data_IF_908362147028
#
_entry.id   IF_908362147028
#
_cell.length_a   1.000
_cell.length_b   1.000
_cell.length_c   1.000
_cell.angle_alpha   90.00
_cell.angle_beta   90.00
_cell.angle_gamma   90.00
#
_symmetry.space_group_name_H-M   'P 1'
#
loop_
_entity.id
_entity.type
_entity.pdbx_description
1 polymer ?
#
# COMPACT_ATOMS: atom_id res chain seq x y z
N UNK A 1 8.17 17.54 27.07
CA UNK A 1 7.98 15.92 26.85
C UNK A 1 7.18 15.73 25.69
N UNK A 2 6.03 16.33 24.94
CA UNK A 2 5.22 15.94 23.79
C UNK A 2 6.06 15.79 22.84
N UNK A 3 7.00 16.45 22.14
CA UNK A 3 8.25 16.17 20.86
C UNK A 3 8.42 14.79 20.82
N UNK A 4 9.06 14.39 22.47
CA UNK A 4 9.73 13.25 21.85
C UNK A 4 8.73 11.79 21.88
N UNK A 5 7.59 12.25 22.71
CA UNK A 5 6.61 11.25 22.42
C UNK A 5 6.18 11.06 20.69
N UNK A 6 5.88 12.07 20.32
CA UNK A 6 5.50 12.49 18.37
C UNK A 6 6.58 11.94 17.86
N UNK A 7 7.99 12.44 18.01
CA UNK A 7 8.98 11.33 17.23
C UNK A 7 9.07 9.51 17.76
N UNK A 8 9.21 9.54 18.50
CA UNK A 8 8.60 7.99 18.49
C UNK A 8 7.22 7.30 18.10
N UNK A 9 6.25 8.18 17.88
CA UNK A 9 5.63 7.49 17.41
C UNK A 9 5.80 7.30 16.09
N UNK A 10 6.13 8.48 15.11
CA UNK A 10 6.58 8.71 13.56
C UNK A 10 7.40 6.86 13.71
N UNK A 11 8.85 7.35 14.87
CA UNK A 11 9.78 5.71 14.61
C UNK A 11 8.69 4.35 14.32
N UNK A 12 8.03 4.29 15.28
CA UNK A 12 6.70 2.99 15.26
C UNK A 12 6.07 3.11 14.18
N UNK A 13 5.66 3.75 13.60
CA UNK A 13 5.20 4.05 11.96
C UNK A 13 5.62 3.39 11.58
N UNK A 14 7.17 4.11 11.04
CA UNK A 14 8.07 3.92 10.01
C UNK A 14 8.69 1.93 10.67
N UNK A 15 8.75 1.08 11.37
CA UNK A 15 9.11 -0.01 11.90
C UNK A 15 8.04 -1.00 11.31
N UNK A 16 7.19 -0.45 11.53
CA UNK A 16 5.81 -0.99 10.76
C UNK A 16 5.52 -1.02 9.58
N UNK A 17 5.97 0.35 8.79
CA UNK A 17 6.05 -0.19 7.25
C UNK A 17 7.31 -0.65 6.89
N UNK A 18 8.31 -0.77 7.29
CA UNK A 18 9.38 -1.68 6.94
C UNK A 18 9.21 -3.17 7.43
N UNK A 19 8.38 -3.42 8.49
CA UNK A 19 7.57 -5.04 8.73
C UNK A 19 7.00 -5.37 7.82
N UNK A 20 6.49 -4.60 7.09
CA UNK A 20 4.72 -4.89 6.19
C UNK A 20 5.98 -4.92 4.89
N UNK A 21 7.04 -4.13 4.42
CA UNK A 21 7.90 -4.45 3.19
C UNK A 21 8.36 -5.89 3.23
N UNK A 22 8.86 -6.28 4.65
CA UNK A 22 9.52 -7.56 4.28
C UNK A 22 7.96 -8.71 4.49
N UNK A 23 7.25 -8.65 4.97
CA UNK A 23 6.14 -9.29 5.06
C UNK A 23 5.72 -9.11 3.01
N UNK A 24 5.40 -8.75 2.48
CA UNK A 24 5.31 -8.48 1.23
C UNK A 24 6.50 -8.72 -0.01
N UNK A 25 7.31 -9.04 0.94
CA UNK A 25 8.70 -9.15 -0.39
C UNK A 25 9.16 -7.84 -1.19
N UNK A 26 9.03 -7.04 -0.22
CA UNK A 26 9.72 -5.58 -1.02
C UNK A 26 11.29 -6.07 -0.71
N UNK A 27 12.02 -5.67 -1.47
CA UNK A 27 13.16 -5.67 -1.31
C UNK A 27 14.46 -4.57 -1.17
N UNK A 28 13.56 -3.52 -1.86
CA UNK A 28 14.59 -2.30 -2.01
C UNK A 28 14.02 -1.29 -0.95
N UNK A 29 14.58 -0.26 -0.98
CA UNK A 29 14.78 0.97 0.11
C UNK A 29 13.17 1.51 0.07
N UNK A 30 12.44 2.06 1.27
CA UNK A 30 11.88 3.02 1.25
C UNK A 30 11.38 4.27 0.16
N UNK A 31 12.80 4.79 0.39
CA UNK A 31 12.71 5.48 -0.64
C UNK A 31 12.50 6.18 -2.07
N UNK A 32 13.15 4.56 -2.74
CA UNK A 32 12.65 4.26 -4.24
C UNK A 32 10.95 4.46 -4.71
N UNK A 33 10.04 3.77 -3.48
CA UNK A 33 8.85 4.10 -3.31
C UNK A 33 8.04 5.40 -3.28
N UNK A 34 9.02 6.22 -2.32
CA UNK A 34 8.59 8.08 -2.08
C UNK A 34 9.29 8.65 -3.45
N UNK A 35 10.38 8.34 -3.91
CA UNK A 35 10.37 8.73 -5.01
C UNK A 35 9.27 9.02 -6.53
N UNK A 36 8.55 7.61 -6.23
CA UNK A 36 7.94 7.34 -7.65
C UNK A 36 6.46 7.89 -7.23
N UNK A 37 6.09 7.70 -5.87
CA UNK A 37 4.80 8.31 -5.14
C UNK A 37 4.71 9.69 -5.37
N UNK A 38 5.37 10.24 -4.89
CA UNK A 38 5.68 11.71 -5.23
C UNK A 38 5.84 12.33 -6.52
N UNK A 39 6.11 11.55 -7.51
CA UNK A 39 6.74 12.15 -8.94
C UNK A 39 4.88 12.54 -9.80
N UNK A 40 5.02 13.57 -9.86
CA UNK A 40 3.36 13.72 -10.91
C UNK A 40 3.91 13.93 -12.35
N UNK A 41 4.61 13.88 -12.69
CA UNK A 41 5.43 13.39 -14.24
C UNK A 41 5.60 11.91 -14.42
N UNK A 42 5.27 11.40 -13.73
CA UNK A 42 6.10 9.51 -13.87
C UNK A 42 4.85 9.45 -13.46
N UNK A 43 4.02 8.98 -14.49
CA UNK A 43 3.22 7.45 -14.87
C UNK A 43 4.03 6.51 -14.56
N UNK A 44 3.75 5.21 -13.50
CA UNK A 44 4.56 4.02 -13.64
C UNK A 44 4.05 3.54 -14.80
N UNK A 45 5.48 3.45 -15.91
CA UNK A 45 5.32 2.53 -16.86
C UNK A 45 4.87 0.47 -16.12
N UNK A 46 3.50 0.35 -16.71
CA UNK A 46 2.85 -0.71 -15.96
C UNK A 46 4.15 -1.67 -15.74
N UNK A 47 4.82 -2.28 -14.41
CA UNK A 47 4.60 -3.40 -13.92
C UNK A 47 3.17 -3.85 -13.60
N UNK A 48 2.60 -4.48 -15.01
CA UNK A 48 1.40 -5.01 -15.30
C UNK A 48 1.56 -6.26 -13.93
N UNK A 49 0.88 -6.46 -13.19
CA UNK A 49 0.76 -7.95 -13.14
C UNK A 49 -0.64 -7.64 -13.43
N UNK A 50 -1.31 -8.67 -14.51
CA UNK A 50 -1.98 -8.96 -15.51
C UNK A 50 -3.41 -8.79 -14.67
N UNK A 51 -4.23 -7.47 -14.95
CA UNK A 51 -5.97 -7.79 -14.96
C UNK A 51 -6.13 -8.82 -15.34
N UNK A 52 -6.69 -10.09 -15.38
CA UNK A 52 -7.39 -11.28 -15.72
C UNK A 52 -8.75 -10.66 -16.53
N UNK A 53 -8.59 -9.94 -17.94
CA UNK A 53 -9.51 -9.60 -18.68
C UNK A 53 -9.58 -10.90 -19.48
N UNK A 54 -10.71 -11.50 -19.61
CA UNK A 54 -11.09 -13.19 -20.07
C UNK A 54 -10.52 -12.42 -21.67
N UNK A 55 -10.29 -13.16 -22.67
CA UNK A 55 -10.26 -13.58 -24.04
C UNK A 55 -10.06 -12.42 -25.01
N UNK A 56 -8.69 -12.87 -25.36
CA UNK A 56 -8.84 -14.19 -27.32
C UNK A 56 -7.04 -14.21 -27.41
N UNK A 57 -7.04 -16.10 -27.75
CA UNK A 57 -6.33 -16.42 -28.43
C UNK A 57 -4.39 -15.64 -28.94
N UNK A 58 -3.89 -15.93 -28.10
CA UNK A 58 -2.64 -16.52 -29.17
C UNK A 58 -1.12 -16.95 -28.22
N UNK A 59 -0.79 -18.05 -28.41
CA UNK A 59 0.32 -18.47 -27.70
C UNK A 59 1.58 -17.89 -27.54
N UNK A 60 1.97 -17.23 -26.69
CA UNK A 60 3.42 -17.05 -26.43
C UNK A 60 3.68 -17.51 -24.52
N UNK A 61 4.32 -18.81 -24.44
CA UNK A 61 4.86 -19.25 -23.94
C UNK A 61 6.45 -18.32 -23.07
N UNK A 62 5.89 -17.49 -21.94
CA UNK A 62 7.07 -16.88 -21.50
C UNK A 62 7.02 -17.00 -20.25
N UNK A 63 7.52 -18.29 -19.48
CA UNK A 63 8.16 -18.62 -18.46
C UNK A 63 9.12 -17.80 -17.78
N UNK A 64 8.82 -16.68 -17.25
CA UNK A 64 9.52 -16.13 -16.40
C UNK A 64 8.64 -15.77 -15.09
N UNK A 65 8.01 -16.17 -14.21
CA UNK A 65 7.25 -16.08 -12.81
C UNK A 65 8.29 -16.08 -12.21
N UNK A 66 8.78 -14.68 -11.67
CA UNK A 66 8.99 -14.14 -10.30
C UNK A 66 8.08 -14.49 -9.47
N UNK A 67 7.93 -15.94 -9.26
CA UNK A 67 6.58 -16.08 -7.56
C UNK A 67 7.39 -15.15 -6.66
N UNK A 68 6.88 -13.78 -6.59
CA UNK A 68 7.08 -12.85 -5.78
C UNK A 68 5.92 -13.84 -4.38
N UNK A 69 6.95 -14.27 -3.11
CA UNK A 69 6.07 -14.46 -1.91
C UNK A 69 5.16 -13.30 -1.71
N UNK A 70 4.72 -12.66 -2.40
CA UNK A 70 3.46 -12.08 -1.44
C UNK A 70 2.51 -13.00 -0.74
N UNK A 71 1.92 -12.47 -0.02
CA UNK A 71 0.77 -13.90 0.79
C UNK A 71 -0.37 -13.84 -0.27
N UNK A 72 -1.27 -14.71 -0.43
CA UNK A 72 -2.46 -14.76 -0.96
C UNK A 72 -3.28 -13.54 -1.02
N UNK A 73 -3.69 -13.47 0.30
CA UNK A 73 -4.92 -12.68 0.67
C UNK A 73 -3.95 -10.81 0.31
N UNK A 74 -2.53 -10.88 0.37
CA UNK A 74 -1.86 -9.50 -0.15
C UNK A 74 -2.38 -9.02 -1.73
N UNK A 75 -2.38 -10.12 -2.35
CA UNK A 75 -2.97 -10.32 -3.82
C UNK A 75 -4.24 -9.24 -4.27
N UNK A 76 -4.93 -9.84 -3.35
CA UNK A 76 -6.24 -8.62 -4.01
C UNK A 76 -6.57 -7.90 -2.70
N UNK A 77 -6.30 -6.43 -3.58
CA UNK A 77 -6.74 -5.33 -2.17
C UNK A 77 -7.45 -4.51 -2.89
N UNK A 78 -7.74 -2.96 -2.67
CA UNK A 78 -8.02 -1.63 -3.58
C UNK A 78 -7.08 -0.69 -4.23
N UNK A 79 -5.70 -0.94 -3.96
CA UNK A 79 -4.57 -0.56 -4.41
C UNK A 79 -3.05 -1.20 -4.44
N UNK A 80 -2.76 -0.98 -4.94
CA UNK A 80 -1.20 -1.35 -4.99
C UNK A 80 -0.26 -1.12 -3.26
N UNK A 81 0.35 -2.19 -2.46
CA UNK A 81 0.66 -2.32 -1.32
C UNK A 81 1.87 -1.12 -1.40
N UNK A 82 2.59 -0.63 -2.03
CA UNK A 82 3.49 0.78 -2.76
C UNK A 82 2.98 1.69 -2.50
N UNK A 83 1.57 1.78 -2.98
CA UNK A 83 1.12 3.36 -2.72
C UNK A 83 0.48 3.30 -1.31
N UNK A 84 -0.03 1.86 -0.67
CA UNK A 84 -0.37 2.12 0.77
C UNK A 84 0.75 2.19 1.92
N UNK A 85 1.78 1.71 0.99
CA UNK A 85 3.20 2.15 2.45
C UNK A 85 3.66 3.50 2.06
N UNK A 86 3.88 3.81 1.30
CA UNK A 86 4.14 5.28 0.63
C UNK A 86 3.07 5.92 1.22
N UNK A 87 2.08 5.99 1.38
CA UNK A 87 1.18 6.87 2.45
C UNK A 87 0.87 6.84 3.78
N UNK A 88 1.14 5.72 4.36
CA UNK A 88 1.96 5.82 5.89
C UNK A 88 2.39 6.28 6.54
N UNK A 89 4.03 5.90 5.36
CA UNK A 89 5.07 6.90 5.35
C UNK A 89 5.18 7.97 5.22
N UNK A 90 4.05 8.57 4.56
CA UNK A 90 4.63 10.11 4.42
C UNK A 90 3.10 11.08 5.25
N UNK A 91 2.52 10.36 5.92
CA UNK A 91 1.18 10.72 6.90
C UNK A 91 1.31 9.62 7.95
N UNK A 92 2.49 9.54 8.69
CA UNK A 92 2.49 8.79 10.11
C UNK A 92 1.30 9.52 10.91
N UNK A 93 1.06 10.61 11.43
CA UNK A 93 0.11 11.23 11.88
C UNK A 93 -0.88 10.72 12.03
N UNK A 94 -0.91 9.85 10.49
CA UNK A 94 -2.33 9.63 10.33
C UNK A 94 -2.74 8.37 10.21
N UNK A 95 -1.40 7.44 10.37
CA UNK A 95 -1.66 5.65 10.96
C UNK A 95 -2.04 5.70 12.19
N UNK A 96 -3.14 4.77 13.03
CA UNK A 96 -2.92 4.04 14.13
C UNK A 96 -3.89 2.86 14.40
N UNK A 97 -3.35 2.45 15.06
CA UNK A 97 -4.04 1.51 15.65
C UNK A 97 -5.58 1.19 16.19
N UNK A 98 -6.09 0.08 15.74
CA UNK A 98 -7.70 0.34 16.27
C UNK A 98 -7.87 -0.81 17.06
N UNK A 99 -9.35 -1.12 17.75
CA UNK A 99 -9.93 -1.85 18.66
C UNK A 99 -10.48 -2.78 17.94
N UNK A 100 -10.44 -2.43 16.12
CA UNK A 100 -11.19 -3.42 14.87
C UNK A 100 -10.30 -4.69 15.15
N UNK A 101 -10.73 -5.70 15.55
CA UNK A 101 -9.82 -7.21 14.91
C UNK A 101 -9.95 -7.67 13.60
N UNK A 102 -8.88 -8.16 12.70
CA UNK A 102 -8.93 -8.92 11.27
C UNK A 102 -9.42 -10.22 11.57
N UNK A 103 -11.38 -10.02 10.36
CA UNK A 103 -11.58 -11.68 10.88
C UNK A 103 -10.92 -12.35 10.16
N UNK A 104 -9.42 -12.66 10.09
CA UNK A 104 -8.57 -13.84 9.47
C UNK A 104 -7.93 -14.34 10.40
N UNK A 105 -7.08 -13.39 11.43
CA UNK A 105 -6.32 -13.52 12.23
C UNK A 105 -6.60 -12.84 13.76
N UNK A 106 -7.63 -12.65 14.36
CA UNK A 106 -8.14 -11.69 15.20
C UNK A 106 -7.10 -10.73 15.56
N UNK A 107 -5.41 -10.28 15.19
CA UNK A 107 -5.16 -8.98 15.33
C UNK A 107 -5.82 -7.64 15.57
N UNK A 108 -5.22 -6.72 16.15
CA UNK A 108 -5.82 -5.41 15.78
C UNK A 108 -5.52 -4.46 14.42
N UNK A 109 -6.27 -4.02 13.62
CA UNK A 109 -6.32 -3.41 12.58
C UNK A 109 -5.53 -2.21 12.41
N UNK A 110 -5.33 -1.61 11.15
CA UNK A 110 -4.61 -0.14 11.46
C UNK A 110 -5.20 0.94 10.56
N UNK A 111 -5.85 1.77 11.10
CA UNK A 111 -6.56 2.88 10.37
C UNK A 111 -5.22 3.57 9.72
N UNK A 112 -5.60 3.87 8.67
CA UNK A 112 -4.56 5.07 7.98
C UNK A 112 -5.43 5.93 7.23
N UNK A 113 -4.58 7.00 6.57
CA UNK A 113 -5.18 7.90 5.49
C UNK A 113 -4.61 7.71 3.95
N UNK A 114 -5.36 6.66 3.38
CA UNK A 114 -4.42 6.53 1.92
C UNK A 114 -4.89 7.64 1.14
N UNK A 115 -3.57 7.96 0.25
CA UNK A 115 -3.34 8.90 -1.08
C UNK A 115 -3.11 8.29 -2.03
N UNK A 116 -3.82 8.50 -3.34
CA UNK A 116 -3.06 7.29 -4.52
C UNK A 116 -1.76 8.75 -4.96
N UNK A 117 -0.78 8.39 -5.92
CA UNK A 117 0.65 8.65 -6.15
C UNK A 117 0.15 10.10 -6.76
N UNK A 118 1.12 10.95 -6.74
CA UNK A 118 0.71 12.45 -7.21
C UNK A 118 0.55 12.46 -8.35
N UNK A 119 0.96 11.35 -9.80
CA UNK A 119 0.86 11.67 -11.26
C UNK A 119 -1.18 11.22 -11.40
N UNK A 120 -1.38 10.71 -10.27
CA UNK A 120 -3.27 10.54 -10.48
C UNK A 120 -3.51 11.31 -10.32
N UNK A 121 -3.51 12.43 -9.07
CA UNK A 121 -4.06 13.84 -9.17
C UNK A 121 -3.83 14.88 -10.06
N UNK A 122 -3.05 14.47 -10.60
CA UNK A 122 -2.47 15.23 -12.07
C UNK A 122 -3.15 15.25 -13.71
N UNK A 123 -3.64 13.77 -13.27
CA UNK A 123 -4.48 13.18 -14.16
C UNK A 123 -5.44 13.11 -13.87
N UNK A 124 -6.49 13.73 -13.20
CA UNK A 124 -7.62 13.74 -12.29
C UNK A 124 -8.21 12.60 -12.10
N UNK A 125 -7.74 11.65 -11.47
CA UNK A 125 -8.04 10.36 -11.22
C UNK A 125 -7.57 10.03 -9.65
N UNK A 126 -7.12 10.60 -9.63
CA UNK A 126 -6.34 10.78 -7.53
C UNK A 126 -7.96 10.37 -6.95
N UNK A 127 -7.42 9.77 -5.61
CA UNK A 127 -8.15 9.41 -4.80
C UNK A 127 -7.38 9.80 -2.82
N UNK A 128 -8.33 9.55 -2.33
CA UNK A 128 -7.98 9.79 -1.08
C UNK A 128 -9.03 8.82 -0.19
N UNK A 129 -8.83 8.73 1.30
CA UNK A 129 -9.74 8.59 2.34
C UNK A 129 -9.35 7.22 3.16
N UNK A 130 -9.70 7.10 4.18
CA UNK A 130 -9.62 6.19 5.29
C UNK A 130 -9.13 4.51 4.59
N UNK A 131 -8.41 4.24 5.16
CA UNK A 131 -8.32 2.55 4.75
C UNK A 131 -7.94 2.05 5.83
N UNK A 132 -8.62 0.86 6.43
CA UNK A 132 -8.17 -0.34 7.50
C UNK A 132 -7.36 -1.14 6.81
N UNK A 133 -6.62 -1.62 7.32
CA UNK A 133 -5.23 -2.65 7.18
C UNK A 133 -5.48 -3.42 8.02
N UNK A 134 -4.91 -5.30 7.60
CA UNK A 134 -3.95 -5.79 8.67
C UNK A 134 -2.81 -6.05 8.23
N UNK A 135 -1.96 -5.84 9.48
CA UNK A 135 -0.48 -5.92 9.70
C UNK A 135 -0.01 -7.03 9.40
N UNK A 136 -0.92 -8.20 10.10
CA UNK A 136 -0.23 -9.49 9.75
C UNK A 136 -0.51 -10.31 8.69
N UNK A 137 -1.78 -10.34 8.14
CA UNK A 137 -2.22 -10.83 7.10
C UNK A 137 -1.57 -9.93 5.76
N UNK A 138 -0.91 -9.01 5.71
CA UNK A 138 -0.89 -7.90 4.42
C UNK A 138 -2.45 -8.13 4.05
N UNK A 139 -3.27 -7.57 4.45
CA UNK A 139 -4.25 -7.52 3.77
C UNK A 139 -5.39 -5.99 3.79
N UNK A 140 -5.71 -5.57 3.16
CA UNK A 140 -6.66 -4.79 2.86
C UNK A 140 -8.22 -5.06 2.91
N UNK A 141 -8.36 -4.10 4.57
CA UNK A 141 -10.16 -4.63 5.22
C UNK A 141 -10.98 -3.61 4.42
N UNK A 142 -10.77 -2.44 4.25
CA UNK A 142 -11.83 -1.45 3.79
C UNK A 142 -11.35 -0.13 3.48
N UNK A 143 -11.76 0.40 2.26
CA UNK A 143 -11.57 1.81 2.21
C UNK A 143 -12.72 2.73 1.91
N UNK A 144 -12.52 3.77 2.70
CA UNK A 144 -13.53 4.51 2.57
C UNK A 144 -13.16 5.78 1.79
N UNK A 145 -13.37 6.31 0.29
CA UNK A 145 -13.28 7.32 -0.65
C UNK A 145 -13.63 8.55 0.43
N UNK A 146 -13.10 9.55 0.22
CA UNK A 146 -13.39 10.88 0.75
C UNK A 146 -12.99 12.07 -0.04
N UNK A 147 -11.97 12.06 -0.73
CA UNK A 147 -11.80 12.99 -1.88
C UNK A 147 -11.65 11.84 -3.56
N UNK A 148 -12.01 12.87 -4.65
CA UNK A 148 -11.70 12.59 -5.83
C UNK A 148 -11.83 13.11 -6.65
N UNK A 149 -10.88 13.00 -7.74
CA UNK A 149 -10.91 14.26 -8.88
C UNK A 149 -11.61 13.53 -9.97
#
# INVERSE_FOLDING_TARGET
MENKQYEQYELDVYALVNSLMTKLGITYPIDNLLEWYNHADKVPTPFMSPMTEDSVNASVKHDNKIETNIPECAKTGYFPWNDVLASMYTMPEKVKITEIVCPNCGEKLVELYFSSPAWTWKALCGRGGRMTICTECPRQVEFGLEIMN
#
